data_IF_349932125805
#
_entry.id   IF_349932125805
#
_cell.length_a   1.000
_cell.length_b   1.000
_cell.length_c   1.000
_cell.angle_alpha   90.00
_cell.angle_beta   90.00
_cell.angle_gamma   90.00
#
_symmetry.space_group_name_H-M   'P 1'
#
loop_
_entity.id
_entity.type
_entity.pdbx_description
1 polymer ?
#
# COMPACT_ATOMS: atom_id res chain seq x y z
N UNK A 1 8.02 2.02 -17.64
CA UNK A 1 8.23 0.17 -17.56
C UNK A 1 6.63 -0.78 -16.81
N UNK A 2 6.52 -1.75 -18.05
CA UNK A 2 5.04 -2.12 -18.52
C UNK A 2 5.02 -3.68 -16.70
N UNK A 3 3.81 -3.83 -16.39
CA UNK A 3 3.76 -4.86 -15.46
C UNK A 3 4.20 -5.95 -15.69
N UNK A 4 4.67 -6.84 -16.44
CA UNK A 4 5.37 -8.07 -16.85
C UNK A 4 7.06 -7.64 -16.07
N UNK A 5 7.51 -6.56 -16.75
CA UNK A 5 8.89 -6.41 -15.82
C UNK A 5 9.02 -6.23 -14.94
N UNK A 6 8.02 -5.03 -14.15
CA UNK A 6 7.65 -4.75 -12.41
C UNK A 6 7.89 -6.35 -11.68
N UNK A 7 7.01 -6.81 -12.34
CA UNK A 7 6.41 -7.91 -11.52
C UNK A 7 7.95 -9.12 -11.36
N UNK A 8 8.72 -9.09 -12.35
CA UNK A 8 9.87 -9.88 -12.48
C UNK A 8 10.70 -9.21 -11.31
N UNK A 9 10.70 -7.81 -11.05
CA UNK A 9 12.09 -7.68 -10.13
C UNK A 9 11.09 -7.74 -8.77
N UNK A 10 9.63 -7.53 -8.62
CA UNK A 10 9.13 -7.30 -7.36
C UNK A 10 9.65 -9.24 -6.94
N UNK A 11 9.55 -10.30 -7.77
CA UNK A 11 9.96 -11.35 -7.36
C UNK A 11 11.42 -11.95 -6.91
N UNK A 12 11.89 -11.54 -7.69
CA UNK A 12 13.67 -11.79 -7.90
C UNK A 12 14.20 -11.08 -6.79
N UNK A 13 13.92 -9.35 -7.07
CA UNK A 13 14.85 -8.91 -6.20
C UNK A 13 14.01 -8.27 -5.17
N UNK A 14 12.93 -8.10 -4.56
CA UNK A 14 12.42 -7.60 -3.75
C UNK A 14 11.49 -9.09 -3.01
N UNK A 15 11.54 -9.87 -3.42
CA UNK A 15 11.14 -11.37 -2.94
C UNK A 15 9.32 -11.43 -2.53
N UNK A 16 8.88 -10.97 -2.92
CA UNK A 16 7.45 -11.20 -3.29
C UNK A 16 7.12 -12.57 -3.45
N UNK A 17 5.89 -12.97 -2.82
CA UNK A 17 4.98 -13.79 -2.96
C UNK A 17 4.17 -14.02 -4.22
N UNK A 18 4.10 -15.31 -4.71
CA UNK A 18 3.03 -15.65 -5.76
C UNK A 18 1.42 -15.01 -5.39
N UNK A 19 1.63 -15.19 -3.94
CA UNK A 19 0.25 -14.69 -3.40
C UNK A 19 0.11 -13.18 -3.04
N UNK A 20 0.96 -12.38 -2.80
CA UNK A 20 1.54 -11.34 -3.12
C UNK A 20 1.21 -10.77 -4.47
N UNK A 21 2.05 -11.56 -5.49
CA UNK A 21 1.69 -10.76 -6.91
C UNK A 21 0.08 -10.44 -6.99
N UNK A 22 -0.29 -11.77 -6.78
CA UNK A 22 -1.63 -11.90 -7.51
C UNK A 22 -2.75 -10.91 -6.65
N UNK A 23 -2.44 -10.74 -5.29
CA UNK A 23 -2.99 -9.57 -4.36
C UNK A 23 -2.62 -8.01 -4.63
N UNK A 24 -1.87 -7.86 -5.43
CA UNK A 24 -1.42 -6.25 -6.15
C UNK A 24 -1.71 -6.15 -7.36
N UNK A 25 -2.24 -7.44 -8.14
CA UNK A 25 -3.38 -7.22 -9.32
C UNK A 25 -4.34 -7.08 -9.15
N UNK A 26 -4.75 -7.33 -8.20
CA UNK A 26 -6.46 -7.34 -7.72
C UNK A 26 -6.12 -5.69 -6.77
N UNK A 27 -5.26 -5.22 -6.49
CA UNK A 27 -5.08 -3.78 -5.46
C UNK A 27 -4.88 -3.14 -7.04
N UNK A 28 -4.54 -3.08 -8.01
CA UNK A 28 -4.05 -2.11 -8.84
C UNK A 28 -5.38 -2.29 -9.99
N UNK A 29 -6.21 -2.86 -10.30
CA UNK A 29 -7.14 -3.51 -10.78
C UNK A 29 -8.39 -2.22 -10.08
N UNK A 30 -8.54 -2.54 -8.86
CA UNK A 30 -9.02 -1.88 -7.95
C UNK A 30 -8.98 -0.11 -7.84
N UNK A 31 -7.94 0.53 -7.66
CA UNK A 31 -7.12 1.60 -8.15
C UNK A 31 -7.70 2.13 -9.50
N UNK A 32 -7.64 1.39 -10.54
CA UNK A 32 -8.13 1.85 -11.93
C UNK A 32 -9.94 2.57 -12.06
N UNK A 33 -10.29 1.08 -11.18
CA UNK A 33 -11.50 1.50 -11.20
C UNK A 33 -12.07 2.26 -10.61
N UNK A 34 -11.72 2.32 -9.45
CA UNK A 34 -11.98 3.45 -8.35
C UNK A 34 -11.39 5.07 -8.38
N UNK A 35 -10.41 4.76 -9.46
CA UNK A 35 -9.64 6.50 -9.85
C UNK A 35 -10.91 7.25 -10.88
N UNK A 36 -12.18 6.11 -11.58
CA UNK A 36 -13.22 6.96 -12.50
C UNK A 36 -13.51 7.73 -12.01
N UNK A 37 -14.20 7.90 -10.38
CA UNK A 37 -15.12 8.31 -9.67
C UNK A 37 -13.99 9.53 -8.79
N UNK A 38 -13.09 9.11 -8.09
CA UNK A 38 -12.41 9.80 -7.15
C UNK A 38 -11.48 9.90 -7.35
N UNK A 39 -10.47 10.04 -8.00
CA UNK A 39 -9.18 10.71 -8.47
C UNK A 39 -8.03 10.65 -7.47
N UNK A 40 -8.56 9.07 -7.18
CA UNK A 40 -7.25 8.41 -6.21
C UNK A 40 -5.84 8.69 -6.64
N UNK A 41 -5.17 8.69 -7.91
CA UNK A 41 -4.03 9.18 -8.58
C UNK A 41 -4.19 10.06 -9.56
N UNK A 42 -3.32 10.24 -9.83
CA UNK A 42 -2.78 11.00 -10.86
C UNK A 42 -3.37 10.58 -12.41
N UNK A 43 -3.79 11.25 -13.48
CA UNK A 43 -4.10 10.31 -14.63
C UNK A 43 -3.05 9.99 -15.60
N UNK A 44 -1.80 11.03 -15.13
CA UNK A 44 -0.30 11.04 -15.81
C UNK A 44 0.19 9.64 -15.19
N UNK A 45 0.13 9.32 -14.03
CA UNK A 45 0.66 8.47 -13.84
C UNK A 45 -0.15 6.94 -13.42
N UNK A 46 -1.60 7.29 -13.99
CA UNK A 46 -1.97 5.98 -14.18
C UNK A 46 -1.88 4.61 -14.90
N UNK A 47 -1.21 5.26 -15.93
CA UNK A 47 -0.54 4.22 -17.39
C UNK A 47 0.63 3.62 -16.56
N UNK A 48 0.95 3.93 -16.20
CA UNK A 48 2.01 3.71 -15.70
C UNK A 48 2.51 3.36 -13.92
N UNK A 49 1.00 2.84 -13.65
CA UNK A 49 1.03 2.78 -11.89
C UNK A 49 2.25 1.59 -11.33
N UNK A 50 2.24 0.45 -12.52
CA UNK A 50 2.95 -0.59 -11.88
C UNK A 50 4.48 0.33 -11.62
N UNK A 51 5.08 0.76 -12.47
CA UNK A 51 6.26 1.51 -12.28
C UNK A 51 6.23 2.17 -11.50
N UNK A 52 5.12 3.87 -11.60
CA UNK A 52 5.50 5.09 -10.54
C UNK A 52 4.67 4.52 -9.46
N UNK A 53 3.89 3.80 -8.94
CA UNK A 53 3.54 3.66 -7.71
C UNK A 53 3.72 2.03 -7.28
N UNK A 54 4.00 1.01 -7.57
CA UNK A 54 3.51 -0.35 -7.38
C UNK A 54 5.62 -0.51 -7.00
N UNK A 55 6.00 -0.59 -7.80
CA UNK A 55 7.74 -0.67 -7.80
C UNK A 55 8.01 0.23 -6.70
N UNK A 56 7.78 1.82 -6.76
CA UNK A 56 8.39 2.93 -6.18
C UNK A 56 8.13 2.10 -4.63
N UNK A 57 6.89 1.81 -4.14
CA UNK A 57 6.23 1.79 -3.30
C UNK A 57 6.86 0.81 -2.16
N UNK A 58 6.95 -0.40 -3.75
CA UNK A 58 7.49 -1.90 -3.02
C UNK A 58 8.97 -1.97 -2.99
N UNK A 59 10.15 -0.68 -3.24
CA UNK A 59 11.12 -0.86 -2.62
C UNK A 59 11.61 -0.54 -1.28
N UNK A 60 10.45 0.02 -0.82
CA UNK A 60 10.61 0.23 0.95
C UNK A 60 10.89 -0.89 1.34
N UNK A 61 10.26 -2.14 0.85
CA UNK A 61 10.96 -3.29 1.99
C UNK A 61 11.74 -4.22 2.14
N UNK A 62 12.84 -3.31 1.27
CA UNK A 62 14.19 -3.46 1.84
C UNK A 62 14.92 -2.63 2.95
N UNK A 63 14.31 -2.04 3.79
CA UNK A 63 14.30 -1.21 4.77
C UNK A 63 13.79 -1.42 6.01
N UNK A 64 12.82 -2.54 5.98
CA UNK A 64 11.67 -2.73 7.06
C UNK A 64 11.80 -4.39 6.82
N UNK A 65 12.03 -4.60 8.73
CA UNK A 65 11.94 -6.01 9.07
C UNK A 65 10.65 -6.28 9.70
N UNK A 66 10.02 -7.01 8.62
CA UNK A 66 8.58 -7.71 9.28
C UNK A 66 8.45 -8.84 10.20
N UNK A 67 9.35 -9.22 10.77
CA UNK A 67 9.21 -9.90 11.63
C UNK A 67 8.45 -10.10 12.85
N UNK A 68 8.28 -8.54 13.12
CA UNK A 68 7.70 -8.45 14.40
C UNK A 68 7.19 -6.55 14.54
N UNK A 69 5.85 -5.99 14.80
CA UNK A 69 6.32 -4.84 15.19
C UNK A 69 4.77 -4.36 14.36
N UNK A 70 5.08 -2.98 13.62
CA UNK A 70 4.32 -2.22 12.96
C UNK A 70 5.11 -1.52 12.32
N UNK A 71 4.09 -1.03 11.45
CA UNK A 71 4.63 0.26 10.35
C UNK A 71 3.23 1.38 10.68
N UNK A 72 3.63 2.64 10.40
CA UNK A 72 2.50 3.35 10.25
C UNK A 72 2.92 4.13 8.60
N UNK A 73 1.61 4.36 7.99
CA UNK A 73 2.02 5.09 6.81
C UNK A 73 0.60 6.24 6.83
N UNK A 74 1.39 7.70 7.00
CA UNK A 74 0.88 8.76 6.95
C UNK A 74 0.34 8.90 5.97
N UNK A 75 -1.15 9.21 5.85
CA UNK A 75 -1.51 9.99 4.62
C UNK A 75 -1.67 9.02 3.38
N UNK A 76 -2.05 7.83 3.71
CA UNK A 76 -2.69 6.60 2.73
C UNK A 76 -2.66 7.15 1.33
N UNK A 77 -3.67 7.76 1.55
CA UNK A 77 -3.94 8.26 0.19
C UNK A 77 -4.76 6.88 -0.46
N UNK A 78 -4.23 6.63 -1.67
CA UNK A 78 -4.81 5.40 -2.53
C UNK A 78 -4.08 3.89 -1.85
N UNK A 79 -3.05 4.33 -1.13
CA UNK A 79 -2.52 3.19 -0.36
C UNK A 79 -1.29 2.93 -1.43
N UNK A 80 -0.75 3.94 -1.15
CA UNK A 80 0.99 4.04 -0.97
C UNK A 80 1.78 4.87 -0.54
N UNK A 81 2.79 4.29 0.21
CA UNK A 81 3.04 2.98 0.00
C UNK A 81 2.47 1.89 0.82
N UNK A 82 1.43 2.13 1.82
CA UNK A 82 0.98 1.14 3.02
C UNK A 82 0.36 -0.13 2.03
N UNK A 83 -0.51 0.11 1.28
CA UNK A 83 -0.98 -1.30 1.10
C UNK A 83 -0.17 -2.16 0.63
N UNK A 84 0.81 -1.45 -0.49
CA UNK A 84 2.33 -2.46 -0.81
C UNK A 84 2.59 -2.98 0.05
N UNK A 85 2.92 -2.39 0.99
CA UNK A 85 4.26 -2.89 1.63
C UNK A 85 2.87 -3.95 2.58
N UNK A 86 1.40 -3.49 3.10
CA UNK A 86 0.46 -4.70 3.15
C UNK A 86 0.76 -6.04 2.88
N UNK A 87 0.57 -5.87 1.27
CA UNK A 87 0.66 -6.68 0.48
C UNK A 87 1.76 -7.59 0.75
N UNK A 88 2.58 -7.34 0.74
CA UNK A 88 4.17 -8.08 0.77
C UNK A 88 4.62 -8.50 2.03
N UNK A 89 3.65 -8.25 3.25
CA UNK A 89 3.58 -9.03 4.53
C UNK A 89 2.88 -10.02 5.02
N UNK A 90 3.71 -11.10 5.20
CA UNK A 90 3.07 -12.48 5.28
C UNK A 90 3.18 -13.02 6.86
N UNK A 91 3.64 -11.67 7.75
CA UNK A 91 3.64 -12.29 8.70
C UNK A 91 2.29 -11.76 10.06
N UNK A 92 1.38 -12.54 10.53
CA UNK A 92 0.69 -11.98 11.40
C UNK A 92 0.99 -11.34 12.30
N UNK A 93 2.74 -11.67 12.60
CA UNK A 93 2.83 -10.30 14.18
C UNK A 93 3.57 -9.05 13.74
N UNK A 94 3.33 -8.52 12.40
CA UNK A 94 3.77 -7.32 12.18
C UNK A 94 2.26 -6.93 11.54
N UNK A 95 2.08 -5.40 11.56
CA UNK A 95 1.24 -4.64 11.92
C UNK A 95 1.03 -3.33 10.73
N UNK A 96 0.58 -3.20 9.95
CA UNK A 96 0.82 -2.15 8.90
C UNK A 96 -0.58 -1.48 9.66
N UNK A 97 -0.25 0.16 10.12
CA UNK A 97 -1.56 1.13 10.15
C UNK A 97 -1.67 2.35 9.37
N UNK A 98 -2.62 2.49 8.41
CA UNK A 98 -3.06 3.55 7.55
C UNK A 98 -3.73 4.43 8.09
N UNK A 99 -3.11 6.14 7.93
CA UNK A 99 -3.63 7.18 8.69
C UNK A 99 -4.08 7.83 6.89
N UNK A 100 -5.44 7.93 7.15
CA UNK A 100 -5.85 8.73 5.96
C UNK A 100 -7.58 9.87 6.67
N UNK A 101 -7.38 11.01 6.18
CA UNK A 101 -8.52 11.55 6.69
C UNK A 101 -9.81 11.82 5.71
N UNK A 102 -9.61 11.48 4.60
CA UNK A 102 -10.32 11.50 3.71
C UNK A 102 -11.85 10.67 3.81
N UNK A 103 -12.37 10.88 3.45
CA UNK A 103 -13.65 9.83 3.80
C UNK A 103 -13.90 8.97 2.48
N UNK A 104 -13.53 9.24 1.59
CA UNK A 104 -13.54 8.62 0.07
C UNK A 104 -12.56 7.97 0.27
N UNK A 105 -11.05 8.69 0.39
CA UNK A 105 -10.25 7.44 0.69
C UNK A 105 -10.41 6.19 1.53
N UNK A 106 -10.50 6.37 2.93
CA UNK A 106 -10.32 5.64 3.92
C UNK A 106 -11.84 4.34 3.77
N UNK A 107 -12.64 4.75 2.46
CA UNK A 107 -13.66 3.99 2.36
C UNK A 107 -13.13 3.15 1.71
N UNK A 108 -12.50 3.17 0.50
CA UNK A 108 -11.67 2.68 -0.61
C UNK A 108 -10.62 1.96 0.28
N UNK A 109 -9.97 2.48 1.10
CA UNK A 109 -8.85 1.28 1.80
C UNK A 109 -9.60 0.22 2.52
N UNK A 110 -10.62 0.83 3.19
CA UNK A 110 -11.26 -0.59 4.32
C UNK A 110 -11.51 -1.57 3.44
N UNK A 111 -12.06 -1.46 1.98
CA UNK A 111 -12.55 -2.29 1.17
C UNK A 111 -11.60 -3.35 1.00
N UNK A 112 -10.48 -2.78 0.51
CA UNK A 112 -9.48 -3.47 -0.06
C UNK A 112 -8.49 -4.04 0.77
N UNK A 113 -8.39 -4.04 2.27
CA UNK A 113 -7.97 -4.33 3.49
C UNK A 113 -8.85 -5.82 3.43
N UNK A 114 -10.12 -5.52 3.57
CA UNK A 114 -10.93 -6.41 3.68
C UNK A 114 -10.80 -7.65 2.52
N UNK A 115 -11.08 -7.35 1.08
CA UNK A 115 -10.92 -8.02 0.00
C UNK A 115 -9.75 -8.85 0.00
N UNK A 116 -8.74 -8.36 0.37
CA UNK A 116 -7.34 -8.72 0.47
C UNK A 116 -6.98 -9.79 1.33
N UNK A 117 -7.64 -9.71 2.13
CA UNK A 117 -7.24 -9.94 3.74
C UNK A 117 -5.98 -9.77 4.10
N UNK A 118 -5.71 -8.30 4.37
CA UNK A 118 -4.27 -7.72 4.61
C UNK A 118 -4.29 -7.72 6.15
N UNK A 119 -3.21 -7.83 7.02
CA UNK A 119 -3.10 -7.54 8.30
C UNK A 119 -2.64 -6.29 8.58
N UNK A 120 -3.49 -5.14 8.23
CA UNK A 120 -3.73 -3.39 8.05
C UNK A 120 -5.06 -2.37 9.17
N UNK A 121 -4.87 -1.92 9.49
CA UNK A 121 -6.22 -1.17 9.87
C UNK A 121 -5.97 0.61 9.56
N UNK A 122 -6.83 0.52 9.30
CA UNK A 122 -6.80 2.30 8.77
C UNK A 122 -8.04 3.30 10.29
N UNK A 123 -7.05 4.35 9.95
CA UNK A 123 -7.00 5.27 11.55
C UNK A 123 -7.30 6.70 10.48
N UNK A 124 -8.47 7.25 10.83
CA UNK A 124 -8.70 8.78 10.34
C UNK A 124 -8.39 9.74 10.27
N UNK A 125 -7.60 9.52 11.83
CA UNK A 125 -7.07 11.07 11.94
C UNK A 125 -5.57 10.60 12.86
N UNK A 126 -4.62 11.34 12.31
CA UNK A 126 -3.43 11.08 12.84
C UNK A 126 -3.26 11.88 14.60
N UNK A 127 -3.85 12.68 14.78
CA UNK A 127 -3.87 14.16 15.59
C UNK A 127 -4.51 13.64 16.87
N UNK A 128 -5.74 11.96 17.05
CA UNK A 128 -6.55 12.05 17.90
C UNK A 128 -5.10 10.86 18.91
N UNK A 129 -4.43 9.88 18.17
CA UNK A 129 -3.66 9.25 18.86
C UNK A 129 -2.03 9.30 18.75
N UNK A 130 -1.51 8.72 19.77
CA UNK A 130 0.14 8.87 19.62
C UNK A 130 0.26 7.95 18.84
N UNK A 131 1.63 7.70 17.54
CA UNK A 131 1.82 6.83 16.98
C UNK A 131 2.87 5.74 17.33
N UNK A 132 2.17 5.17 17.98
CA UNK A 132 3.43 3.80 17.98
C UNK A 132 3.70 2.72 16.79
N UNK A 133 5.10 3.20 16.40
CA UNK A 133 5.14 2.17 15.12
C UNK A 133 7.15 2.36 15.12
N UNK A 134 7.58 0.67 14.90
CA UNK A 134 8.75 0.79 14.63
C UNK A 134 9.16 1.74 12.95
N UNK A 135 8.68 1.95 12.42
CA UNK A 135 8.44 2.37 10.85
C UNK A 135 7.47 3.19 11.11
N UNK A 136 7.80 4.61 10.08
CA UNK A 136 6.89 6.20 9.84
C UNK A 136 7.30 5.75 8.42
N UNK A 137 6.34 6.25 7.60
CA UNK A 137 6.51 5.47 5.58
C UNK A 137 5.24 6.98 6.20
N UNK A 138 6.05 8.13 4.44
CA UNK A 138 4.58 8.37 3.95
C UNK A 138 5.36 9.02 2.93
N UNK A 139 4.69 9.43 1.62
CA UNK A 139 5.03 9.84 0.50
C UNK A 139 4.53 11.49 0.03
N UNK A 140 3.46 11.69 0.37
CA UNK A 140 3.34 13.13 -0.07
C UNK A 140 2.17 13.95 1.21
N UNK A 141 2.58 13.28 2.47
CA UNK A 141 1.94 14.19 3.85
C UNK A 141 1.86 15.31 3.59
N UNK A 142 0.91 16.07 3.96
CA UNK A 142 0.66 17.55 3.67
C UNK A 142 0.34 17.74 5.16
#
# INVERSE_FOLDING_TARGET
MQEPNVIKLLKSDLKFSDSSINKLRIFVKSVIDANVKHNLISKNTENDIWHRHILDSAQLVKFINFNHGSLSDLGSGAGFPGVVLAIFNINSDFHVKLYEKSPVKSAFLKKIVKELDLNAKIFNNIYDNTIESEYIVCRAFK
#
